data_IF_807190228542
#
_entry.id   IF_807190228542
#
_cell.length_a   1.000
_cell.length_b   1.000
_cell.length_c   1.000
_cell.angle_alpha   90.00
_cell.angle_beta   90.00
_cell.angle_gamma   90.00
#
_symmetry.space_group_name_H-M   'P 1'
#
loop_
_entity.id
_entity.type
_entity.pdbx_description
1 polymer ?
#
# COMPACT_ATOMS: atom_id res chain seq x y z
N UNK A 1 2.56 -22.05 -12.68
CA UNK A 1 3.07 -21.19 -11.51
C UNK A 1 2.69 -21.49 -10.16
N UNK A 2 2.87 -22.22 -9.16
CA UNK A 2 2.20 -22.17 -7.89
C UNK A 2 2.18 -20.91 -7.23
N UNK A 3 1.22 -20.25 -7.50
CA UNK A 3 1.30 -18.44 -6.71
C UNK A 3 1.51 -19.08 -5.08
N UNK A 4 2.88 -18.22 -4.34
CA UNK A 4 2.97 -18.70 -3.28
C UNK A 4 1.79 -18.49 -2.67
N UNK A 5 1.18 -19.48 -1.50
CA UNK A 5 0.34 -19.81 -0.25
C UNK A 5 0.21 -19.02 0.54
N UNK A 6 0.55 -18.16 -0.11
CA UNK A 6 1.39 -16.70 1.63
C UNK A 6 0.37 -15.83 1.73
N UNK A 7 0.48 -15.01 2.56
CA UNK A 7 -0.30 -13.92 2.72
C UNK A 7 0.57 -12.76 3.49
N UNK A 8 0.91 -11.65 3.26
CA UNK A 8 1.59 -10.78 4.13
C UNK A 8 0.92 -10.15 5.02
N UNK A 9 0.44 -9.67 6.06
CA UNK A 9 0.13 -9.20 6.99
C UNK A 9 0.61 -8.45 8.36
N UNK A 10 0.38 -7.44 8.09
CA UNK A 10 0.88 -6.78 9.56
C UNK A 10 -0.01 -7.62 11.14
N UNK A 11 0.74 -7.37 12.14
CA UNK A 11 0.23 -8.09 13.05
C UNK A 11 -1.51 -7.32 13.64
N UNK A 12 -1.95 -6.03 13.36
CA UNK A 12 -3.25 -5.81 13.66
C UNK A 12 -4.06 -6.27 12.38
N UNK A 13 -3.73 -6.51 11.36
CA UNK A 13 -4.59 -6.83 10.21
C UNK A 13 -4.49 -8.28 10.43
N UNK A 14 -3.44 -9.21 11.12
CA UNK A 14 -3.47 -10.67 11.26
C UNK A 14 -4.66 -10.72 12.75
N UNK A 15 -5.04 -9.96 13.72
CA UNK A 15 -6.28 -9.60 14.39
C UNK A 15 -7.52 -9.35 14.18
N UNK A 16 -7.63 -8.76 12.69
CA UNK A 16 -8.90 -8.59 12.38
C UNK A 16 -9.45 -9.84 11.58
N UNK A 17 -8.48 -10.62 11.32
CA UNK A 17 -8.85 -11.90 10.77
C UNK A 17 -9.76 -12.90 11.90
N UNK A 18 -9.76 -12.98 13.07
CA UNK A 18 -10.19 -14.01 13.93
C UNK A 18 -11.20 -13.28 13.99
N UNK A 19 -11.50 -11.84 14.16
CA UNK A 19 -12.55 -10.99 15.06
C UNK A 19 -13.46 -11.06 13.54
N UNK A 20 -13.03 -11.05 12.33
CA UNK A 20 -13.88 -10.69 11.42
C UNK A 20 -15.10 -12.27 11.28
N UNK A 21 -13.82 -13.22 11.04
CA UNK A 21 -13.91 -14.70 11.00
C UNK A 21 -15.11 -14.77 11.98
N UNK A 22 -15.13 -14.68 13.38
CA UNK A 22 -16.31 -14.44 14.39
C UNK A 22 -17.48 -13.92 13.86
N UNK A 23 -17.62 -12.49 13.53
CA UNK A 23 -18.60 -11.50 13.03
C UNK A 23 -19.46 -12.61 12.20
N UNK A 24 -18.85 -13.12 10.99
CA UNK A 24 -19.22 -13.83 9.58
C UNK A 24 -19.90 -15.17 10.06
N UNK A 25 -19.19 -15.60 11.26
CA UNK A 25 -19.83 -16.83 11.57
C UNK A 25 -21.33 -16.34 12.55
N UNK A 26 -21.46 -15.46 12.58
CA UNK A 26 -22.64 -15.34 13.62
C UNK A 26 -22.36 -15.48 15.10
N UNK A 27 -21.31 -15.79 15.30
CA UNK A 27 -20.75 -16.23 16.72
C UNK A 27 -20.71 -14.66 17.81
N UNK A 28 -20.33 -13.83 16.99
CA UNK A 28 -20.82 -12.07 17.43
C UNK A 28 -21.10 -10.97 16.24
N UNK A 29 -21.86 -10.15 17.27
CA UNK A 29 -22.37 -8.86 16.33
C UNK A 29 -21.12 -7.99 15.95
N UNK A 30 -21.73 -7.40 14.78
CA UNK A 30 -21.05 -6.18 13.96
C UNK A 30 -20.70 -5.53 15.01
N UNK A 31 -21.27 -4.72 15.79
CA UNK A 31 -20.95 -3.66 17.00
C UNK A 31 -19.77 -4.46 17.77
N UNK A 32 -19.92 -5.69 18.43
CA UNK A 32 -18.68 -6.17 19.22
C UNK A 32 -17.84 -6.00 18.37
N UNK A 33 -17.76 -6.82 17.22
CA UNK A 33 -16.86 -6.74 16.86
C UNK A 33 -15.83 -5.31 16.07
N UNK A 34 -16.78 -4.21 15.99
CA UNK A 34 -16.42 -2.91 15.66
C UNK A 34 -15.70 -1.95 16.97
N UNK A 35 -16.54 -2.51 18.84
CA UNK A 35 -15.87 -2.39 19.24
C UNK A 35 -14.26 -2.70 19.59
N UNK A 36 -14.49 -4.19 19.57
CA UNK A 36 -12.77 -4.73 19.45
C UNK A 36 -11.76 -4.47 19.08
N UNK A 37 -12.28 -4.02 17.32
CA UNK A 37 -10.98 -3.49 16.43
C UNK A 37 -10.49 -2.04 16.93
N UNK A 38 -11.48 -1.28 17.43
CA UNK A 38 -11.39 0.28 17.20
C UNK A 38 -12.25 0.88 15.71
N UNK A 39 -13.30 0.25 15.48
CA UNK A 39 -13.66 0.40 14.09
C UNK A 39 -15.61 0.62 14.29
N UNK A 40 -15.75 1.28 13.46
CA UNK A 40 -17.28 1.52 12.78
C UNK A 40 -17.88 0.42 12.65
N UNK A 41 -19.09 0.29 12.53
CA UNK A 41 -20.10 -0.72 12.07
C UNK A 41 -19.99 -0.95 10.54
N UNK A 42 -19.37 -0.03 10.02
CA UNK A 42 -19.61 0.70 8.48
C UNK A 42 -18.41 0.06 7.87
N UNK A 43 -17.82 0.46 8.40
CA UNK A 43 -15.68 -0.32 8.40
C UNK A 43 -15.83 -2.08 8.65
N UNK A 44 -15.88 -2.31 9.67
CA UNK A 44 -16.75 -3.46 9.78
C UNK A 44 -17.82 -4.61 8.82
N UNK A 45 -18.53 -4.01 8.28
CA UNK A 45 -19.45 -4.47 7.64
C UNK A 45 -18.80 -4.52 5.90
N UNK A 46 -17.75 -3.04 5.52
CA UNK A 46 -17.04 -3.63 4.33
C UNK A 46 -15.76 -4.21 4.60
N UNK A 47 -15.35 -5.24 5.78
CA UNK A 47 -14.42 -6.15 6.23
C UNK A 47 -14.88 -7.35 5.96
N UNK A 48 -16.14 -7.67 6.12
CA UNK A 48 -16.97 -8.69 6.43
C UNK A 48 -17.07 -9.00 4.50
N UNK A 49 -17.66 -7.96 4.15
CA UNK A 49 -18.09 -8.12 2.30
C UNK A 49 -16.58 -8.15 1.41
N UNK A 50 -15.68 -8.21 2.27
CA UNK A 50 -14.47 -8.27 1.52
C UNK A 50 -13.71 -9.54 1.76
N UNK A 51 -13.86 -10.44 2.97
CA UNK A 51 -13.48 -11.48 3.40
C UNK A 51 -14.73 -12.39 2.52
N UNK A 52 -15.75 -12.27 2.29
CA UNK A 52 -16.34 -13.00 1.43
C UNK A 52 -16.29 -13.33 -0.04
N UNK A 53 -15.95 -12.09 -0.28
CA UNK A 53 -15.18 -12.24 -1.91
C UNK A 53 -13.78 -12.27 -2.25
N UNK A 54 -13.04 -12.24 -0.93
CA UNK A 54 -11.51 -12.48 -1.58
C UNK A 54 -10.85 -12.99 -0.68
N UNK A 55 -11.83 -14.07 0.65
CA UNK A 55 -10.97 -14.75 1.39
C UNK A 55 -10.57 -13.39 2.55
N UNK A 56 -9.77 -14.30 3.54
CA UNK A 56 -9.00 -13.52 4.76
C UNK A 56 -8.10 -12.74 4.21
N UNK A 57 -7.26 -13.10 3.14
CA UNK A 57 -6.66 -12.10 2.43
C UNK A 57 -7.00 -10.66 2.21
N UNK A 58 -8.23 -10.71 2.01
CA UNK A 58 -9.08 -9.56 1.50
C UNK A 58 -8.74 -8.51 2.33
N UNK A 59 -8.43 -8.91 3.97
CA UNK A 59 -8.51 -7.99 4.86
C UNK A 59 -6.36 -7.37 4.60
N UNK A 60 -5.71 -8.01 4.17
CA UNK A 60 -4.46 -7.09 4.36
C UNK A 60 -4.58 -6.07 2.97
N UNK A 61 -3.96 -4.88 3.32
CA UNK A 61 -3.65 -4.10 2.77
C UNK A 61 -3.15 -4.07 1.31
N UNK A 62 -4.57 -3.32 0.61
CA UNK A 62 -4.33 -3.35 -1.13
C UNK A 62 -2.88 -2.39 -1.85
N UNK A 63 -2.27 -1.77 -0.75
CA UNK A 63 -0.98 -1.20 -1.62
C UNK A 63 0.07 -1.98 -1.27
N UNK A 64 -0.24 -3.29 -0.56
CA UNK A 64 1.71 -3.74 0.03
C UNK A 64 1.76 -4.57 -1.28
N UNK A 65 3.15 -4.33 -1.82
CA UNK A 65 3.87 -4.64 -3.14
C UNK A 65 3.39 -3.66 -3.76
N UNK A 66 2.39 -2.73 -3.84
CA UNK A 66 2.16 -1.91 -5.14
C UNK A 66 3.01 -0.75 -5.23
N UNK A 67 3.32 -0.28 -6.08
CA UNK A 67 4.30 0.70 -6.35
C UNK A 67 3.55 2.09 -6.04
N UNK A 68 3.83 3.54 -5.50
CA UNK A 68 2.86 4.28 -5.48
C UNK A 68 2.49 5.32 -6.91
N UNK A 69 1.02 5.40 -6.47
CA UNK A 69 0.48 5.91 -8.06
C UNK A 69 0.84 7.19 -8.40
N UNK A 70 1.62 8.02 -7.73
CA UNK A 70 2.70 9.09 -7.72
C UNK A 70 4.18 8.93 -8.31
N UNK A 71 4.37 7.24 -8.71
CA UNK A 71 5.46 7.25 -8.42
C UNK A 71 5.97 7.53 -10.09
N UNK A 72 7.32 8.52 -10.07
CA UNK A 72 8.19 8.32 -11.35
C UNK A 72 7.88 7.03 -12.21
N UNK A 73 7.77 7.14 -13.51
CA UNK A 73 7.68 5.98 -14.55
C UNK A 73 9.45 5.76 -14.75
N UNK A 74 9.36 4.49 -13.87
CA UNK A 74 10.98 3.97 -14.64
C UNK A 74 12.14 4.13 -15.57
N UNK A 75 11.37 4.54 -16.85
CA UNK A 75 12.33 4.98 -17.90
C UNK A 75 13.11 6.52 -17.54
N UNK A 76 11.55 7.52 -16.69
CA UNK A 76 12.40 8.50 -16.18
C UNK A 76 13.11 8.52 -15.31
N UNK A 77 12.93 7.89 -14.51
CA UNK A 77 13.82 7.61 -13.04
C UNK A 77 15.38 6.86 -13.56
N UNK A 78 15.22 6.30 -14.63
CA UNK A 78 17.14 5.82 -14.88
C UNK A 78 17.17 6.58 -15.92
N UNK A 79 16.79 7.92 -16.89
CA UNK A 79 17.10 9.14 -17.19
C UNK A 79 17.60 9.97 -16.39
N UNK A 80 17.01 10.10 -15.21
CA UNK A 80 17.28 11.02 -14.36
C UNK A 80 18.44 10.44 -13.91
N UNK A 81 18.57 9.11 -12.93
CA UNK A 81 19.77 8.86 -12.39
C UNK A 81 21.25 8.39 -13.22
N UNK A 82 20.92 8.16 -14.67
CA UNK A 82 22.20 8.70 -15.92
C UNK A 82 22.36 10.19 -15.76
N UNK A 83 21.51 11.16 -15.96
CA UNK A 83 22.11 12.62 -15.99
C UNK A 83 22.76 12.90 -14.77
N UNK A 84 22.17 12.61 -13.19
CA UNK A 84 22.80 12.93 -12.35
C UNK A 84 24.14 12.20 -12.12
N UNK A 85 24.65 11.13 -12.40
CA UNK A 85 25.74 10.70 -12.65
C UNK A 85 26.40 11.34 -13.52
N UNK A 86 26.62 11.42 -14.59
CA UNK A 86 26.73 12.32 -15.70
C UNK A 86 27.31 13.65 -15.63
N UNK A 87 26.60 14.24 -15.54
CA UNK A 87 26.66 15.75 -14.92
C UNK A 87 26.45 16.83 -13.77
N UNK A 88 25.83 15.89 -12.46
CA UNK A 88 25.43 16.58 -11.32
C UNK A 88 25.95 15.52 -9.94
N UNK A 89 27.05 14.77 -10.24
CA UNK A 89 27.30 14.30 -9.01
C UNK A 89 27.93 14.37 -7.85
N UNK A 90 28.31 16.34 -8.24
CA UNK A 90 28.41 16.99 -6.92
C UNK A 90 27.39 18.21 -6.19
N UNK A 91 26.18 17.96 -7.22
CA UNK A 91 25.34 18.84 -6.64
C UNK A 91 24.74 17.50 -5.31
N UNK A 92 24.19 18.48 -4.47
CA UNK A 92 22.78 18.12 -3.35
C UNK A 92 21.89 18.11 -3.83
N UNK A 93 21.43 16.96 -3.12
CA UNK A 93 19.49 16.79 -3.62
C UNK A 93 18.91 17.85 -4.40
N UNK A 94 18.82 18.81 -3.99
CA UNK A 94 17.82 19.83 -4.11
C UNK A 94 18.42 20.63 -5.39
N UNK A 95 19.69 21.02 -5.62
CA UNK A 95 19.98 21.65 -6.93
C UNK A 95 20.20 21.04 -8.01
N UNK A 96 20.01 19.38 -7.88
CA UNK A 96 20.42 18.47 -8.99
C UNK A 96 18.73 18.66 -9.46
N UNK A 97 17.69 18.65 -8.59
CA UNK A 97 16.16 18.81 -9.09
C UNK A 97 16.06 20.10 -9.77
N UNK A 98 16.07 21.08 -9.21
CA UNK A 98 16.27 22.55 -9.98
C UNK A 98 17.18 22.59 -11.46
N UNK A 99 18.17 22.06 -11.52
CA UNK A 99 18.96 21.72 -13.00
C UNK A 99 18.42 20.60 -14.06
N UNK A 100 17.61 19.67 -13.22
CA UNK A 100 17.09 18.45 -13.89
C UNK A 100 15.64 19.25 -14.40
N UNK A 101 14.95 20.19 -13.93
CA UNK A 101 13.66 20.95 -14.15
C UNK A 101 14.10 21.73 -15.30
N UNK A 102 15.12 22.74 -15.12
CA UNK A 102 15.73 24.07 -15.77
C UNK A 102 15.85 22.88 -17.28
N UNK A 103 16.83 22.53 -16.97
CA UNK A 103 17.85 22.15 -18.23
C UNK A 103 17.18 20.94 -19.19
N UNK A 104 16.93 19.95 -18.37
CA UNK A 104 15.89 18.45 -19.32
C UNK A 104 14.36 18.60 -19.14
N UNK A 105 13.59 19.57 -18.85
CA UNK A 105 12.39 19.40 -17.94
C UNK A 105 11.66 18.48 -17.40
N UNK A 106 13.05 17.66 -16.54
CA UNK A 106 12.13 16.40 -15.51
C UNK A 106 11.91 17.27 -14.19
N UNK A 107 10.63 17.28 -13.79
CA UNK A 107 10.20 17.40 -12.46
C UNK A 107 10.22 16.29 -11.38
N UNK A 108 10.57 16.48 -10.32
CA UNK A 108 9.76 15.46 -9.47
C UNK A 108 8.96 16.36 -8.52
N UNK A 109 8.10 15.29 -8.64
CA UNK A 109 6.54 15.03 -8.10
C UNK A 109 6.04 14.50 -7.29
#
# INVERSE_FOLDING_TARGET
MVGEDRVIMSVKELRRVHVIRHALEQKMTQVKAGALLGLSTRQVRRLIKRVEQEGEQGLAHRGRGKPSNRRMPEPVKAKVLKLYAQRYGDFGPTLAVEKLAERHGISAQ
#
